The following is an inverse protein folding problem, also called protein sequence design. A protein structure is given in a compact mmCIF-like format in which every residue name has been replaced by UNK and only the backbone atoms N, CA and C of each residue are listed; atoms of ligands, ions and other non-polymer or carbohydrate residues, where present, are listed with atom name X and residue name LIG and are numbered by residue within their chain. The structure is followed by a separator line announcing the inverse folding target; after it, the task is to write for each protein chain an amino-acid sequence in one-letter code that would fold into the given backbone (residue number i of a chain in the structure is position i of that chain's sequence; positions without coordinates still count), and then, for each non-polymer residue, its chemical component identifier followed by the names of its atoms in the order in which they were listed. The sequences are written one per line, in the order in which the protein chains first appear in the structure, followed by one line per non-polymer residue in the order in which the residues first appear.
data_IF_019036434981
#
_entry.id   IF_019036434981
#
_cell.length_a   1.000
_cell.length_b   1.000
_cell.length_c   1.000
_cell.angle_alpha   90.00
_cell.angle_beta   90.00
_cell.angle_gamma   90.00
#
_symmetry.space_group_name_H-M   'P 1'
#
loop_
_entity.id
_entity.type
_entity.pdbx_description
1 polymer ?
#
# COMPACT_ATOMS: atom_id res chain seq x y z
N UNK A 1 36.06 18.73 51.65
CA UNK A 1 35.64 19.07 50.24
C UNK A 1 34.59 19.87 50.67
N UNK A 2 33.93 21.15 50.63
CA UNK A 2 32.74 21.59 50.42
C UNK A 2 32.93 22.34 48.51
N UNK A 3 31.86 22.48 47.58
CA UNK A 3 32.03 22.91 46.41
C UNK A 3 31.18 24.39 46.85
N UNK A 4 31.39 25.41 46.80
CA UNK A 4 30.59 26.49 46.82
C UNK A 4 30.10 26.81 45.40
N UNK A 5 28.40 27.58 45.71
CA UNK A 5 27.24 28.01 44.64
C UNK A 5 28.26 28.95 43.48
N UNK A 6 27.78 28.87 42.16
CA UNK A 6 28.48 29.54 41.55
C UNK A 6 26.52 30.64 41.47
N UNK A 7 27.26 31.91 41.39
CA UNK A 7 26.59 33.16 41.42
C UNK A 7 25.94 33.26 39.85
N UNK A 8 24.63 33.31 39.65
CA UNK A 8 23.85 33.87 38.53
C UNK A 8 24.13 34.90 37.89
N UNK A 9 25.04 35.53 37.35
CA UNK A 9 25.17 36.71 36.42
C UNK A 9 24.56 36.04 35.07
N UNK A 10 23.45 37.17 34.31
CA UNK A 10 23.08 38.35 34.05
C UNK A 10 23.20 38.21 32.60
N UNK A 11 22.59 38.35 31.58
CA UNK A 11 22.26 39.09 30.60
C UNK A 11 20.68 39.13 29.84
N UNK A 12 20.09 40.10 29.86
CA UNK A 12 18.54 39.91 28.95
C UNK A 12 19.24 39.70 27.78
N UNK A 13 18.45 38.99 26.66
CA UNK A 13 18.87 38.99 25.29
C UNK A 13 17.12 38.40 24.60
N UNK A 14 16.91 39.90 23.67
CA UNK A 14 15.30 40.19 23.28
C UNK A 14 15.25 38.51 22.42
N UNK A 15 13.71 38.41 22.76
CA UNK A 15 12.85 37.35 21.88
C UNK A 15 13.06 38.23 20.43
N UNK A 16 13.54 38.05 19.40
CA UNK A 16 13.61 38.02 18.08
C UNK A 16 13.23 36.85 17.62
N UNK A 17 12.07 37.13 17.14
CA UNK A 17 11.43 35.82 16.72
C UNK A 17 11.61 35.65 15.17
N UNK A 18 12.33 34.31 14.54
CA UNK A 18 12.85 34.40 13.37
C UNK A 18 11.40 33.85 12.68
N UNK A 19 11.19 34.62 11.17
CA UNK A 19 9.84 34.18 10.52
C UNK A 19 10.35 32.81 9.89
N UNK A 20 8.95 31.78 10.33
CA UNK A 20 8.85 30.63 9.75
C UNK A 20 9.07 30.36 7.97
N UNK A 21 9.86 30.49 7.72
CA UNK A 21 10.13 30.12 6.12
C UNK A 21 9.13 29.04 6.13
N UNK A 22 8.52 29.13 4.64
CA UNK A 22 6.94 28.14 4.51
C UNK A 22 8.12 27.61 3.27
N UNK A 23 8.30 25.98 3.39
CA UNK A 23 8.55 25.50 2.40
C UNK A 23 7.58 24.75 1.89
N UNK A 24 7.31 25.91 0.55
CA UNK A 24 6.24 25.35 -0.15
C UNK A 24 6.48 23.96 -0.68
N UNK A 25 5.11 22.93 -0.53
CA UNK A 25 5.53 21.42 -1.22
C UNK A 25 5.50 21.46 -2.67
N UNK A 26 6.65 21.18 -3.53
CA UNK A 26 6.73 20.97 -4.83
C UNK A 26 5.10 20.19 -5.11
N UNK A 27 4.09 21.44 -5.96
CA UNK A 27 2.94 20.23 -6.69
C UNK A 27 3.12 19.79 -7.74
N UNK A 28 2.86 18.48 -8.02
CA UNK A 28 2.92 17.74 -8.90
C UNK A 28 2.57 18.46 -9.92
N UNK A 29 3.61 18.79 -11.33
CA UNK A 29 3.21 19.52 -12.91
C UNK A 29 2.44 18.50 -13.17
N UNK A 30 1.12 18.84 -13.25
CA UNK A 30 0.30 18.18 -13.93
C UNK A 30 0.50 17.81 -15.46
N UNK A 31 1.75 16.20 -15.91
CA UNK A 31 2.29 16.37 -17.04
C UNK A 31 0.77 16.10 -17.96
N UNK A 32 0.89 16.93 -18.83
CA UNK A 32 -0.68 17.50 -19.79
C UNK A 32 -0.38 15.88 -20.92
N UNK A 33 -1.65 14.87 -20.17
CA UNK A 33 -2.09 13.69 -20.51
C UNK A 33 -2.18 14.37 -22.27
N UNK A 34 -1.04 13.82 -23.37
CA UNK A 34 -1.60 13.04 -24.43
C UNK A 34 -2.94 11.97 -24.38
N UNK A 35 -3.77 12.64 -25.03
CA UNK A 35 -5.02 11.52 -25.48
C UNK A 35 -4.19 10.46 -26.35
N UNK A 36 -4.11 9.31 -25.77
CA UNK A 36 -3.82 8.14 -26.45
C UNK A 36 -5.06 7.41 -27.19
N UNK A 37 -5.21 6.87 -27.92
CA UNK A 37 -6.63 6.38 -28.31
C UNK A 37 -6.76 5.39 -27.55
N UNK A 38 -8.25 4.64 -27.04
CA UNK A 38 -8.51 3.70 -26.27
C UNK A 38 -7.96 2.20 -26.80
N UNK A 39 -7.10 2.13 -25.55
CA UNK A 39 -6.74 0.12 -25.99
C UNK A 39 -8.12 -0.52 -26.23
N UNK A 40 -8.15 -1.62 -26.94
CA UNK A 40 -9.04 -2.45 -27.12
C UNK A 40 -9.59 -3.28 -26.14
N UNK A 41 -10.60 -3.45 -24.78
CA UNK A 41 -10.64 -3.98 -24.00
C UNK A 41 -10.47 -5.51 -24.31
N UNK A 42 -9.61 -5.82 -23.53
CA UNK A 42 -9.04 -7.70 -23.39
C UNK A 42 -9.79 -7.89 -22.50
N UNK A 43 -11.33 -8.38 -23.30
CA UNK A 43 -12.52 -9.39 -22.46
C UNK A 43 -11.70 -10.22 -21.44
N UNK A 44 -12.34 -9.98 -20.43
CA UNK A 44 -12.26 -11.19 -19.24
C UNK A 44 -10.80 -11.09 -18.52
N UNK A 45 -9.30 -10.05 -18.47
CA UNK A 45 -8.46 -10.07 -18.04
C UNK A 45 -8.61 -9.59 -16.70
N UNK A 46 -8.46 -10.20 -15.26
CA UNK A 46 -8.32 -9.78 -14.03
C UNK A 46 -6.88 -9.91 -13.67
N UNK A 47 -6.29 -9.36 -13.02
CA UNK A 47 -4.95 -9.12 -11.76
C UNK A 47 -5.81 -9.71 -10.52
N UNK A 48 -4.64 -10.82 -9.99
CA UNK A 48 -4.87 -11.25 -8.47
C UNK A 48 -3.74 -11.04 -7.46
N UNK A 49 -4.00 -9.94 -6.53
CA UNK A 49 -2.80 -9.78 -5.19
C UNK A 49 -3.67 -10.74 -4.59
N UNK A 50 -2.65 -12.09 -4.17
CA UNK A 50 -2.29 -12.91 -3.17
C UNK A 50 -1.25 -13.02 -2.56
N UNK A 51 -1.46 -13.65 -1.05
CA UNK A 51 -0.28 -14.03 -0.30
C UNK A 51 0.42 -15.47 -0.60
N UNK A 52 1.11 -16.10 0.16
CA UNK A 52 1.63 -17.37 0.18
C UNK A 52 1.19 -18.49 0.07
N UNK A 53 -0.18 -18.06 0.55
CA UNK A 53 -1.50 -19.14 0.56
C UNK A 53 -1.21 -20.00 -1.21
N UNK A 54 -0.82 -20.91 -1.08
CA UNK A 54 -0.25 -21.75 -2.99
C UNK A 54 -1.67 -22.76 -2.96
N UNK A 55 -2.40 -23.14 -1.72
CA UNK A 55 -3.68 -23.81 -2.11
C UNK A 55 -5.13 -22.67 -2.52
N UNK A 56 -4.76 -21.45 -1.39
CA UNK A 56 -6.09 -20.61 -1.96
C UNK A 56 -5.58 -19.81 -3.30
N UNK A 57 -4.74 -19.59 -3.53
CA UNK A 57 -4.17 -18.86 -4.89
C UNK A 57 -4.49 -19.91 -5.77
N UNK A 58 -4.48 -21.17 -5.90
CA UNK A 58 -4.36 -21.76 -6.85
C UNK A 58 -6.13 -21.87 -7.25
N UNK A 59 -6.91 -22.33 -6.16
CA UNK A 59 -8.41 -22.78 -6.48
C UNK A 59 -9.03 -21.03 -6.75
N UNK A 60 -8.41 -20.45 -6.15
CA UNK A 60 -9.08 -18.69 -6.75
C UNK A 60 -8.94 -18.45 -8.80
N UNK A 61 -7.81 -18.94 -8.86
CA UNK A 61 -7.55 -18.61 -10.32
C UNK A 61 -8.50 -19.76 -10.82
N UNK A 62 -8.60 -20.75 -10.58
CA UNK A 62 -9.17 -21.85 -11.04
C UNK A 62 -10.67 -21.73 -11.46
N UNK A 63 -11.17 -20.80 -10.05
CA UNK A 63 -12.60 -20.35 -9.96
C UNK A 63 -12.67 -19.24 -11.45
N UNK A 64 -11.30 -18.51 -11.31
CA UNK A 64 -11.94 -16.79 -12.37
C UNK A 64 -12.00 -17.77 -13.56
N UNK A 65 -10.74 -18.77 -13.93
CA UNK A 65 -11.00 -19.26 -15.33
C UNK A 65 -12.21 -20.01 -15.09
N UNK A 66 -12.98 -20.52 -14.69
CA UNK A 66 -13.93 -21.59 -14.55
C UNK A 66 -15.23 -20.41 -15.07
N UNK A 67 -14.98 -19.30 -14.54
CA UNK A 67 -16.13 -18.31 -15.34
C UNK A 67 -15.60 -17.47 -16.44
N UNK A 68 -14.67 -17.90 -17.23
CA UNK A 68 -14.02 -17.57 -18.46
C UNK A 68 -13.45 -16.23 -18.38
N UNK A 69 -12.47 -16.06 -17.14
CA UNK A 69 -11.55 -14.70 -16.71
C UNK A 69 -10.50 -14.99 -16.73
N UNK A 70 -9.51 -14.21 -17.07
CA UNK A 70 -8.11 -14.43 -17.16
C UNK A 70 -7.31 -13.99 -16.58
N UNK A 71 -7.07 -14.40 -15.19
CA UNK A 71 -6.22 -14.27 -14.46
C UNK A 71 -4.60 -14.17 -14.28
N UNK A 72 -4.04 -12.81 -13.83
CA UNK A 72 -3.07 -12.63 -14.21
C UNK A 72 -2.52 -12.30 -12.47
N UNK A 73 -1.06 -13.15 -12.34
CA UNK A 73 -0.31 -12.56 -10.94
C UNK A 73 -0.06 -10.92 -11.18
N UNK A 74 -0.28 -10.37 -9.91
CA UNK A 74 0.05 -8.91 -9.54
C UNK A 74 1.50 -9.08 -9.74
N UNK A 75 2.62 -9.68 -9.85
CA UNK A 75 4.12 -9.48 -9.97
C UNK A 75 4.38 -10.05 -11.33
N UNK A 76 3.81 -10.87 -12.06
CA UNK A 76 4.02 -10.91 -13.25
C UNK A 76 3.37 -9.58 -14.01
N UNK A 77 2.10 -9.46 -13.74
CA UNK A 77 1.67 -7.78 -14.11
C UNK A 77 2.95 -6.93 -14.44
N UNK A 78 3.59 -7.00 -13.29
CA UNK A 78 4.46 -5.58 -12.74
C UNK A 78 5.61 -5.48 -13.79
N UNK A 79 6.11 -7.23 -13.91
CA UNK A 79 7.29 -7.77 -14.44
C UNK A 79 7.09 -7.07 -16.27
N UNK A 80 6.19 -7.65 -16.81
CA UNK A 80 5.39 -7.30 -18.24
C UNK A 80 5.67 -6.15 -18.59
N UNK A 81 5.63 -5.44 -16.97
CA UNK A 81 5.42 -3.64 -17.35
C UNK A 81 7.06 -3.06 -17.79
N UNK A 82 8.24 -3.63 -17.14
CA UNK A 82 8.98 -2.60 -16.37
C UNK A 82 10.33 -3.13 -17.05
N UNK A 83 10.61 -2.17 -18.14
CA UNK A 83 11.86 -1.19 -18.11
C UNK A 83 12.77 -0.85 -17.57
N UNK A 84 13.18 -1.47 -15.97
CA UNK A 84 13.76 -0.77 -15.20
C UNK A 84 13.19 -0.14 -14.06
N UNK A 85 13.59 -0.30 -12.31
CA UNK A 85 12.78 -0.14 -11.43
C UNK A 85 11.67 0.90 -11.80
N UNK A 86 10.39 1.04 -11.92
CA UNK A 86 9.36 1.79 -12.23
C UNK A 86 8.27 1.76 -10.93
N UNK A 87 7.91 3.14 -11.25
CA UNK A 87 7.13 3.62 -10.31
C UNK A 87 5.85 2.46 -10.02
N UNK A 88 5.30 1.98 -9.04
CA UNK A 88 4.39 0.58 -9.07
C UNK A 88 3.10 1.07 -9.70
N UNK A 89 2.65 2.45 -9.18
CA UNK A 89 1.28 3.50 -9.98
C UNK A 89 1.03 3.60 -11.50
N UNK A 90 2.39 3.49 -12.41
CA UNK A 90 3.06 3.54 -13.73
C UNK A 90 2.61 2.42 -14.30
N UNK A 91 2.89 1.19 -13.81
CA UNK A 91 2.59 -0.07 -14.05
C UNK A 91 1.43 -0.79 -14.13
N UNK A 92 0.50 -0.21 -13.21
CA UNK A 92 -0.94 -0.79 -12.67
C UNK A 92 -1.60 -0.01 -13.86
N UNK A 93 -1.22 1.37 -14.37
CA UNK A 93 -1.72 1.85 -15.27
C UNK A 93 -2.17 0.96 -16.57
N UNK A 94 -0.65 0.76 -17.17
CA UNK A 94 -1.14 0.17 -18.23
C UNK A 94 -1.56 -1.63 -18.36
N UNK A 95 -1.60 -2.24 -17.18
CA UNK A 95 -2.38 -3.61 -16.88
C UNK A 95 -3.71 -3.08 -16.85
N UNK A 96 -4.38 -2.51 -16.19
CA UNK A 96 -5.71 -1.70 -15.74
C UNK A 96 -6.18 -0.48 -16.77
N UNK A 97 -6.08 -0.17 -18.21
CA UNK A 97 -6.33 -0.25 -19.49
C UNK A 97 -7.07 -1.55 -19.98
N UNK A 98 -6.59 -2.38 -19.26
CA UNK A 98 -6.87 -3.36 -20.50
C UNK A 98 -7.55 -4.12 -19.31
N UNK A 99 -7.20 -4.54 -17.96
CA UNK A 99 -8.28 -5.76 -17.10
C UNK A 99 -9.31 -5.21 -16.60
N UNK A 100 -10.48 -5.77 -16.15
CA UNK A 100 -11.92 -5.34 -15.82
C UNK A 100 -11.82 -5.48 -14.71
N UNK A 101 -11.05 -6.09 -13.98
CA UNK A 101 -11.13 -6.21 -11.90
C UNK A 101 -9.70 -6.47 -12.05
N UNK A 102 -9.11 -6.26 -10.31
CA UNK A 102 -8.40 -6.38 -9.33
C UNK A 102 -9.52 -7.41 -8.42
N UNK A 103 -8.81 -8.45 -7.91
CA UNK A 103 -8.88 -9.27 -6.99
C UNK A 103 -7.88 -9.58 -5.90
N UNK A 104 -8.14 -9.09 -4.79
CA UNK A 104 -7.32 -9.40 -3.54
C UNK A 104 -7.58 -10.17 -2.86
N UNK A 105 -6.50 -11.25 -2.37
CA UNK A 105 -7.04 -12.60 -1.63
C UNK A 105 -6.47 -11.79 -0.29
N UNK A 106 -6.94 -12.02 0.92
CA UNK A 106 -6.23 -12.00 2.48
C UNK A 106 -6.19 -13.21 2.87
N UNK A 107 -5.38 -13.62 2.33
CA UNK A 107 -5.00 -15.63 3.31
C UNK A 107 -4.23 -15.00 4.97
N UNK A 108 -4.59 -15.56 5.87
CA UNK A 108 -3.53 -15.35 7.10
C UNK A 108 -2.52 -16.08 7.03
N UNK A 109 -1.68 -15.35 6.26
CA UNK A 109 -0.13 -15.61 5.87
C UNK A 109 1.30 -15.43 6.78
N UNK A 110 0.58 -14.66 7.92
CA UNK A 110 1.58 -14.18 8.72
C UNK A 110 0.62 -14.07 10.19
N UNK A 111 1.68 -14.85 11.19
CA UNK A 111 0.86 -14.77 12.46
C UNK A 111 1.66 -13.68 12.96
N UNK A 112 0.46 -12.79 14.02
CA UNK A 112 1.18 -11.23 14.38
C UNK A 112 0.17 -11.45 15.46
N UNK A 113 0.30 -10.25 16.74
CA UNK A 113 0.18 -9.78 18.38
C UNK A 113 0.51 -8.52 18.20
N UNK A 114 -0.71 -7.66 18.92
CA UNK A 114 -0.98 -6.52 19.33
C UNK A 114 0.00 -6.70 20.40
N UNK A 115 1.28 -5.76 20.83
CA UNK A 115 1.92 -5.64 21.74
C UNK A 115 0.50 -5.05 23.04
N UNK A 116 1.50 -6.17 24.06
CA UNK A 116 0.65 -6.26 25.25
C UNK A 116 0.04 -4.52 25.55
N UNK A 117 0.42 -3.52 25.78
CA UNK A 117 0.35 -2.31 26.26
C UNK A 117 -0.66 -1.67 25.28
N UNK A 118 -0.73 -2.22 23.95
CA UNK A 118 -1.90 -1.40 23.45
C UNK A 118 -3.24 -2.66 23.91
N UNK A 119 -3.41 -3.74 23.69
CA UNK A 119 -4.43 -4.37 23.82
C UNK A 119 -5.39 -3.64 25.02
N UNK A 120 -6.53 -3.72 24.52
CA UNK A 120 -7.84 -3.19 25.56
C UNK A 120 -8.28 -4.05 26.59
N UNK A 121 -8.81 -3.83 27.71
CA UNK A 121 -8.94 -4.89 28.79
C UNK A 121 -9.91 -5.94 27.79
N UNK A 122 -10.95 -5.72 27.51
CA UNK A 122 -12.05 -6.26 26.20
C UNK A 122 -11.52 -6.64 25.12
N UNK A 123 -10.39 -7.08 24.89
CA UNK A 123 -9.59 -7.48 23.85
C UNK A 123 -8.79 -8.33 24.14
N UNK A 124 -8.45 -8.52 25.09
CA UNK A 124 -7.22 -9.64 25.42
C UNK A 124 -7.60 -11.52 24.88
N UNK A 125 -8.62 -11.65 24.85
CA UNK A 125 -9.18 -12.88 24.22
C UNK A 125 -9.23 -12.81 22.64
N UNK A 126 -8.68 -11.54 22.12
CA UNK A 126 -8.89 -11.16 20.37
C UNK A 126 -7.15 -10.78 20.16
N UNK A 127 -7.60 -9.59 20.19
CA UNK A 127 -6.17 -8.68 19.97
C UNK A 127 -5.00 -9.28 20.73
N UNK A 128 -5.43 -9.62 21.98
CA UNK A 128 -4.02 -10.27 22.94
C UNK A 128 -3.91 -11.89 22.66
N UNK A 129 -4.11 -12.27 21.52
CA UNK A 129 -3.39 -13.25 21.15
C UNK A 129 -2.69 -13.32 19.83
N UNK A 130 -2.25 -14.27 19.36
CA UNK A 130 -1.61 -14.69 17.63
C UNK A 130 -3.21 -14.22 16.76
N UNK A 131 -2.56 -13.65 15.91
CA UNK A 131 -4.16 -13.72 14.64
C UNK A 131 -3.34 -13.64 13.76
N UNK A 132 -4.11 -14.75 12.47
CA UNK A 132 -3.28 -14.38 11.12
C UNK A 132 -3.58 -13.20 10.45
N UNK A 133 -2.94 -12.99 9.79
CA UNK A 133 -2.50 -11.38 8.58
C UNK A 133 -2.45 -11.59 7.69
N UNK A 134 -3.02 -11.24 6.74
CA UNK A 134 -2.40 -10.50 5.37
C UNK A 134 -1.03 -10.45 5.11
N UNK A 135 -0.21 -11.07 3.88
CA UNK A 135 1.59 -10.23 4.29
C UNK A 135 0.93 -8.36 4.17
N UNK A 136 2.02 -8.06 4.77
CA UNK A 136 2.28 -6.45 4.39
C UNK A 136 2.22 -6.34 2.98
N UNK A 137 3.03 -6.99 2.09
CA UNK A 137 3.18 -6.66 0.36
C UNK A 137 1.48 -6.49 0.41
N UNK A 138 0.52 -7.67 0.08
CA UNK A 138 -0.58 -7.44 -0.11
C UNK A 138 -1.16 -6.53 0.83
N UNK A 139 -1.12 -6.35 1.77
CA UNK A 139 -1.97 -5.19 2.12
C UNK A 139 -1.32 -3.51 1.56
N UNK A 140 0.09 -3.31 1.55
CA UNK A 140 0.24 -2.19 0.50
C UNK A 140 -0.74 -2.50 -1.35
N UNK A 141 -0.58 -2.96 -1.89
CA UNK A 141 -0.69 -3.75 -2.95
C UNK A 141 -2.40 -3.53 -3.15
N UNK A 142 -3.44 -3.31 -2.03
CA UNK A 142 -4.42 -4.00 -1.95
C UNK A 142 -4.76 -2.09 -2.04
N UNK A 143 -3.93 -1.66 -1.15
CA UNK A 143 -4.13 0.04 -0.82
C UNK A 143 -3.82 0.95 -2.01
N UNK A 144 -2.85 0.56 -3.02
CA UNK A 144 -2.68 0.47 -4.34
C UNK A 144 -3.75 0.69 -5.46
N UNK A 145 -3.51 -1.02 -5.34
CA UNK A 145 -5.39 -0.69 -6.24
C UNK A 145 -6.80 0.10 -5.98
N UNK A 146 -6.69 0.12 -4.59
CA UNK A 146 -7.93 0.44 -3.87
C UNK A 146 -8.04 2.29 -4.58
N UNK A 147 -6.89 2.60 -3.98
CA UNK A 147 -6.40 4.24 -4.33
C UNK A 147 -6.43 4.63 -5.88
N UNK A 148 -6.03 3.75 -6.84
CA UNK A 148 -6.28 4.10 -8.20
C UNK A 148 -7.00 3.77 -9.41
N UNK A 149 -7.82 2.08 -8.55
CA UNK A 149 -8.87 1.81 -9.24
C UNK A 149 -10.17 1.47 -8.29
N UNK A 150 -10.84 2.42 -7.39
CA UNK A 150 -11.60 1.91 -6.28
C UNK A 150 -12.74 1.18 -7.26
N UNK A 151 -13.05 1.39 -8.23
CA UNK A 151 -14.39 1.01 -8.82
C UNK A 151 -14.28 -0.50 -9.80
N UNK A 152 -12.85 -0.78 -9.60
CA UNK A 152 -12.12 -1.94 -10.45
C UNK A 152 -11.97 -3.24 -9.23
N UNK A 153 -11.45 -2.80 -8.47
CA UNK A 153 -11.22 -3.34 -6.93
C UNK A 153 -12.10 -4.13 -6.52
N UNK A 154 -11.89 -5.88 -5.73
CA UNK A 154 -12.52 -6.40 -5.32
C UNK A 154 -11.81 -7.09 -4.36
N UNK A 155 -12.31 -7.25 -2.78
CA UNK A 155 -11.28 -7.79 -1.82
C UNK A 155 -12.48 -8.68 -1.07
#
# INVERSE_FOLDING_TARGET
MRIPPITRSGCRSSAAEAPAETVERPTPRRAQARSKKPAKRTKGNTVVVHGRDDALRRSTFEFLRALGLHPLEWDHAIDEANEGNPYVGRVLDVVMEKAEAIVVLFSPDDLVELKPHFVKSGERSTEGKQQGQARPNVLFEAGLALGAYPDKTVM
#
